data_IF_693043704435
#
_entry.id   IF_693043704435
#
_cell.length_a   1.000
_cell.length_b   1.000
_cell.length_c   1.000
_cell.angle_alpha   90.00
_cell.angle_beta   90.00
_cell.angle_gamma   90.00
#
_symmetry.space_group_name_H-M   'P 1'
#
loop_
_entity.id
_entity.type
_entity.pdbx_description
1 polymer ?
#
# COMPACT_ATOMS: atom_id res chain seq x y z
N UNK A 1 7.25 -6.07 -14.07
CA UNK A 1 6.67 -5.94 -12.50
C UNK A 1 6.74 -4.36 -11.86
N UNK A 2 5.38 -3.74 -11.37
CA UNK A 2 6.10 -2.55 -11.03
C UNK A 2 7.17 -2.58 -9.66
N UNK A 3 7.64 -1.28 -9.69
CA UNK A 3 8.74 -1.39 -8.45
C UNK A 3 7.93 -1.11 -8.06
N UNK A 4 7.30 -1.85 -6.87
CA UNK A 4 6.44 -1.08 -5.53
C UNK A 4 7.68 -0.78 -4.52
N UNK A 5 9.14 -1.14 -4.37
CA UNK A 5 9.55 -1.05 -3.39
C UNK A 5 9.75 0.55 -4.05
N UNK A 6 10.49 1.18 -4.95
CA UNK A 6 10.78 2.27 -5.57
C UNK A 6 9.40 3.14 -5.27
N UNK A 7 8.15 2.94 -5.44
CA UNK A 7 7.20 3.42 -5.39
C UNK A 7 6.53 3.95 -3.86
N UNK A 8 6.77 2.59 -3.03
CA UNK A 8 6.32 2.87 -1.58
C UNK A 8 7.58 4.20 -0.63
N UNK A 9 8.59 4.00 -1.22
CA UNK A 9 9.67 5.02 -1.17
C UNK A 9 9.37 6.09 -0.66
N UNK A 10 8.96 6.78 -2.64
CA UNK A 10 8.57 7.65 -2.64
C UNK A 10 7.29 8.51 -2.05
N UNK A 11 6.01 7.12 -1.87
CA UNK A 11 5.05 7.60 -1.12
C UNK A 11 5.68 7.88 0.37
N UNK A 12 6.50 7.12 1.25
CA UNK A 12 7.27 7.32 2.57
C UNK A 12 7.62 8.69 2.53
N UNK A 13 8.45 9.04 1.62
CA UNK A 13 9.33 10.63 1.69
C UNK A 13 8.11 11.41 1.89
N UNK A 14 7.37 11.60 0.70
CA UNK A 14 5.75 12.27 1.02
C UNK A 14 4.96 12.30 1.76
N UNK A 15 4.65 11.19 3.12
CA UNK A 15 3.74 11.71 3.72
C UNK A 15 2.68 11.40 3.34
N UNK A 16 2.27 10.84 2.48
CA UNK A 16 0.76 11.08 0.91
C UNK A 16 -0.27 9.93 1.78
N UNK A 17 -1.19 10.58 2.19
CA UNK A 17 -2.26 9.32 1.97
C UNK A 17 -2.67 8.50 0.99
N UNK A 18 -2.32 7.41 0.53
CA UNK A 18 -3.38 6.57 -0.40
C UNK A 18 -4.63 5.67 0.13
N UNK A 19 -4.82 4.53 -1.13
CA UNK A 19 -5.89 4.16 -1.31
C UNK A 19 -4.67 1.95 -1.84
N UNK A 20 -4.94 1.64 -1.10
CA UNK A 20 -3.78 0.12 -1.25
C UNK A 20 -5.20 -0.78 -2.31
N UNK A 21 -5.49 -1.43 -3.31
CA UNK A 21 -6.37 -2.91 -3.92
C UNK A 21 -5.03 -3.77 -3.67
N UNK A 22 -6.05 -4.95 -3.13
CA UNK A 22 -5.34 -6.33 -2.48
C UNK A 22 -5.76 -7.26 -3.73
N UNK A 23 -4.81 -8.57 -4.17
CA UNK A 23 -5.96 -9.95 -4.67
C UNK A 23 -5.87 -10.31 -3.54
N UNK A 24 -7.17 -11.17 -3.50
CA UNK A 24 -7.61 -12.13 -2.12
C UNK A 24 -7.68 -13.41 -2.99
N UNK A 25 -7.04 -14.34 -2.21
CA UNK A 25 -7.00 -15.69 -2.90
C UNK A 25 -8.32 -16.59 -3.24
N UNK A 26 -9.44 -15.82 -2.56
CA UNK A 26 -11.08 -15.82 -3.41
C UNK A 26 -11.16 -15.31 -4.44
N UNK A 27 -11.35 -16.12 -5.74
CA UNK A 27 -11.26 -15.71 -7.53
C UNK A 27 -11.68 -15.02 -7.70
N UNK A 28 -12.62 -14.64 -7.00
CA UNK A 28 -13.45 -12.90 -7.22
C UNK A 28 -13.31 -11.96 -6.28
N UNK A 29 -12.57 -12.03 -5.27
CA UNK A 29 -12.74 -10.74 -3.98
C UNK A 29 -11.15 -9.88 -3.86
N UNK A 30 -11.72 -8.76 -4.14
CA UNK A 30 -10.38 -7.85 -3.59
C UNK A 30 -10.43 -6.96 -2.67
N UNK A 31 -9.45 -6.96 -2.02
CA UNK A 31 -9.46 -6.02 -0.37
C UNK A 31 -9.49 -4.81 -0.75
N UNK A 32 -9.77 -3.85 -0.40
CA UNK A 32 -9.56 -2.16 -0.20
C UNK A 32 -9.44 -1.40 1.21
N UNK A 33 -8.03 -1.00 0.97
CA UNK A 33 -7.91 -0.06 2.41
C UNK A 33 -7.69 1.43 2.05
N UNK A 34 -8.38 2.10 2.72
CA UNK A 34 -8.37 3.61 2.40
C UNK A 34 -7.27 4.06 3.53
N UNK A 35 -6.89 5.49 3.13
CA UNK A 35 -6.44 6.36 4.10
C UNK A 35 -5.04 5.79 4.65
N UNK A 36 -3.98 4.87 3.92
CA UNK A 36 -3.06 4.50 3.94
C UNK A 36 -1.63 5.45 3.92
N UNK A 37 -0.69 5.19 4.89
CA UNK A 37 0.40 6.08 4.65
C UNK A 37 1.96 4.52 4.99
N UNK A 38 3.16 4.68 4.39
CA UNK A 38 4.28 3.94 4.63
C UNK A 38 4.73 4.48 6.00
N UNK A 39 4.83 3.36 7.05
CA UNK A 39 5.50 3.24 7.87
C UNK A 39 6.64 2.93 7.66
N UNK A 40 7.22 2.11 7.42
CA UNK A 40 8.26 0.95 7.24
C UNK A 40 8.31 -0.15 5.66
N UNK A 41 9.65 0.03 5.50
CA UNK A 41 9.89 -0.70 4.61
C UNK A 41 10.75 -1.68 4.12
N UNK A 42 10.42 -2.93 4.04
CA UNK A 42 11.71 -4.02 3.72
C UNK A 42 11.52 -4.40 2.71
N UNK A 43 11.91 -5.75 2.67
CA UNK A 43 12.74 -6.47 1.31
C UNK A 43 11.44 -7.25 0.58
N UNK A 44 10.72 -8.29 1.60
CA UNK A 44 9.39 -8.60 1.21
C UNK A 44 8.13 -8.19 1.63
N UNK A 45 8.27 -6.76 2.34
CA UNK A 45 6.41 -6.26 2.96
C UNK A 45 7.09 -4.81 3.29
N UNK A 46 5.98 -4.02 3.68
CA UNK A 46 5.74 -2.97 3.75
C UNK A 46 4.91 -2.72 5.10
N UNK A 47 4.60 -1.96 6.31
CA UNK A 47 4.53 -1.95 7.04
C UNK A 47 3.93 -0.46 6.68
N UNK A 48 2.33 -0.78 6.83
CA UNK A 48 1.33 -0.03 6.50
C UNK A 48 0.86 0.96 7.73
N UNK A 49 0.36 2.10 8.09
CA UNK A 49 -0.31 2.84 9.51
C UNK A 49 -2.06 3.28 8.63
N UNK A 50 -2.93 3.23 9.19
CA UNK A 50 -4.01 3.82 8.90
C UNK A 50 -4.80 4.48 10.36
N UNK A 51 -6.19 5.17 10.43
CA UNK A 51 -6.42 5.60 10.89
C UNK A 51 -7.22 4.39 12.09
N UNK A 52 -7.08 2.80 11.64
CA UNK A 52 -7.13 1.96 12.57
C UNK A 52 -6.41 1.27 13.06
N UNK A 53 -5.29 1.52 13.02
CA UNK A 53 -3.62 1.28 13.41
C UNK A 53 -2.65 0.78 12.52
N UNK A 54 -1.63 -0.04 12.66
CA UNK A 54 -1.01 -0.31 11.49
C UNK A 54 -1.16 -1.90 11.41
N UNK A 55 -0.61 -2.27 9.96
CA UNK A 55 -0.96 -3.72 9.15
C UNK A 55 0.70 -3.60 8.38
N UNK A 56 0.86 -4.86 8.36
CA UNK A 56 1.76 -5.68 7.34
C UNK A 56 1.14 -6.22 6.54
N UNK A 57 2.04 -5.46 4.81
CA UNK A 57 1.66 -6.45 3.69
C UNK A 57 2.72 -6.80 2.50
N UNK A 58 2.53 -7.76 1.82
CA UNK A 58 3.70 -8.45 1.15
C UNK A 58 3.22 -7.64 -0.28
N UNK A 59 4.40 -7.71 -1.07
CA UNK A 59 4.52 -6.75 -2.19
C UNK A 59 4.05 -7.59 -3.08
N UNK A 60 3.88 -8.88 -2.99
CA UNK A 60 3.04 -9.99 -4.08
C UNK A 60 1.44 -9.87 -4.06
N UNK A 61 1.04 -9.29 -2.69
CA UNK A 61 -0.38 -8.82 -2.82
C UNK A 61 -1.22 -7.79 -3.26
N UNK A 62 -0.27 -6.94 -4.01
CA UNK A 62 -0.47 -5.33 -4.18
C UNK A 62 -0.58 -5.79 -5.73
N UNK A 63 -1.97 -5.35 -5.87
CA UNK A 63 -2.92 -5.21 -7.24
C UNK A 63 -2.45 -3.77 -7.80
N UNK A 64 -2.77 -2.88 -7.04
CA UNK A 64 -2.38 -1.51 -7.23
C UNK A 64 -2.25 -0.38 -6.03
N UNK A 65 -2.05 0.79 -6.54
CA UNK A 65 -2.22 1.67 -5.57
C UNK A 65 -2.91 3.36 -6.06
N UNK A 66 -4.14 3.77 -5.33
CA UNK A 66 -4.68 5.26 -5.91
C UNK A 66 -4.08 6.10 -4.86
N UNK A 67 -2.96 7.21 -5.13
CA UNK A 67 -2.70 8.15 -5.19
C UNK A 67 -4.04 9.45 -5.53
N UNK A 68 -4.30 10.29 -4.42
CA UNK A 68 -5.05 11.21 -4.94
C UNK A 68 -4.76 12.56 -5.51
N UNK A 69 -5.04 13.04 -6.32
CA UNK A 69 -4.32 14.25 -6.95
C UNK A 69 -4.41 15.53 -6.00
N UNK A 70 -3.25 16.29 -5.51
CA UNK A 70 -3.34 17.33 -4.93
C UNK A 70 -4.13 18.22 -5.73
N UNK A 71 -4.87 18.77 -5.28
CA UNK A 71 -6.43 19.53 -5.95
C UNK A 71 -4.98 21.02 -5.58
#
# INVERSE_FOLDING_TARGET
MANWMSIFQDLKNNGQSFTIYLKYMQKDTLAKIPNVRVSDIQEDYIKLENPSGYGILAYEDILYISIPRQQ
#
